data_IF_994498288838
#
_entry.id   IF_994498288838
#
_cell.length_a   1.000
_cell.length_b   1.000
_cell.length_c   1.000
_cell.angle_alpha   90.00
_cell.angle_beta   90.00
_cell.angle_gamma   90.00
#
_symmetry.space_group_name_H-M   'P 1'
#
loop_
_entity.id
_entity.type
_entity.pdbx_description
1 polymer ?
#
# COMPACT_ATOMS: atom_id res chain seq x y z
N UNK A 1 -27.85 67.20 -77.16
CA UNK A 1 -27.26 65.92 -77.07
C UNK A 1 -27.14 65.27 -75.95
N UNK A 2 -27.61 64.24 -75.30
CA UNK A 2 -27.80 63.82 -74.09
C UNK A 2 -26.45 62.65 -73.32
N UNK A 3 -26.07 63.16 -72.10
CA UNK A 3 -24.71 62.78 -71.79
C UNK A 3 -25.67 61.64 -70.60
N UNK A 4 -24.91 60.62 -70.86
CA UNK A 4 -25.50 58.99 -69.97
C UNK A 4 -24.10 59.08 -68.99
N UNK A 5 -25.08 59.30 -67.87
CA UNK A 5 -24.00 59.02 -66.87
C UNK A 5 -24.80 57.06 -66.87
N UNK A 6 -23.40 56.70 -66.51
CA UNK A 6 -23.82 54.77 -66.24
C UNK A 6 -23.34 55.02 -65.05
N UNK A 7 -24.78 54.93 -64.14
CA UNK A 7 -25.05 54.96 -62.51
C UNK A 7 -24.57 53.10 -62.28
N UNK A 8 -23.23 52.93 -61.92
CA UNK A 8 -22.68 51.63 -61.09
C UNK A 8 -23.83 51.78 -59.97
N UNK A 9 -24.44 50.61 -59.85
CA UNK A 9 -25.09 50.18 -58.89
C UNK A 9 -24.62 48.84 -58.29
N UNK A 10 -24.30 49.89 -56.99
CA UNK A 10 -23.35 48.74 -55.49
C UNK A 10 -24.46 48.14 -55.17
N UNK A 11 -23.86 46.64 -55.85
CA UNK A 11 -24.85 45.45 -54.87
C UNK A 11 -24.51 45.67 -53.54
N UNK A 12 -25.17 45.69 -52.49
CA UNK A 12 -25.46 45.68 -51.20
C UNK A 12 -25.09 44.50 -50.45
N UNK A 13 -23.95 43.92 -49.63
CA UNK A 13 -23.84 42.83 -49.34
C UNK A 13 -24.53 42.43 -47.83
N UNK A 14 -25.70 41.72 -48.34
CA UNK A 14 -26.67 41.20 -47.56
C UNK A 14 -26.52 39.82 -46.72
N UNK A 15 -25.61 39.83 -46.71
CA UNK A 15 -25.07 38.19 -46.41
C UNK A 15 -24.19 38.21 -44.82
N UNK A 16 -24.11 39.22 -44.11
CA UNK A 16 -23.30 39.58 -43.09
C UNK A 16 -24.05 39.44 -41.68
N UNK A 17 -25.55 39.62 -41.29
CA UNK A 17 -26.05 39.04 -40.36
C UNK A 17 -26.02 37.73 -39.43
N UNK A 18 -25.99 36.99 -40.03
CA UNK A 18 -26.06 35.07 -39.76
C UNK A 18 -24.32 35.70 -39.20
N UNK A 19 -24.00 35.43 -40.02
CA UNK A 19 -22.03 35.42 -39.82
C UNK A 19 -22.21 35.91 -38.64
N UNK A 20 -22.06 36.85 -38.07
CA UNK A 20 -21.90 38.30 -37.24
C UNK A 20 -22.44 37.26 -35.65
N UNK A 21 -23.86 36.89 -35.91
CA UNK A 21 -24.44 36.55 -34.77
C UNK A 21 -23.97 35.03 -34.25
N UNK A 22 -23.34 34.33 -35.10
CA UNK A 22 -22.57 32.78 -34.79
C UNK A 22 -21.39 33.20 -34.49
N UNK A 23 -20.73 34.03 -34.82
CA UNK A 23 -19.10 34.69 -34.62
C UNK A 23 -19.75 35.16 -32.89
N UNK A 24 -20.30 35.95 -32.67
CA UNK A 24 -21.19 36.53 -31.45
C UNK A 24 -21.10 35.36 -30.36
N UNK A 25 -21.78 34.54 -30.77
CA UNK A 25 -22.34 33.62 -29.97
C UNK A 25 -20.90 32.20 -29.79
N UNK A 26 -20.30 32.10 -30.59
CA UNK A 26 -18.85 30.94 -30.42
C UNK A 26 -17.94 31.77 -29.64
N UNK A 27 -18.20 33.09 -29.46
CA UNK A 27 -17.19 34.07 -28.38
C UNK A 27 -17.56 33.84 -27.38
N UNK A 28 -19.18 34.35 -26.98
CA UNK A 28 -19.60 34.15 -25.28
C UNK A 28 -19.40 32.55 -25.06
N UNK A 29 -19.61 31.51 -25.78
CA UNK A 29 -19.22 30.15 -25.24
C UNK A 29 -18.06 29.67 -25.22
N UNK A 30 -16.94 30.40 -25.97
CA UNK A 30 -15.50 29.94 -25.68
C UNK A 30 -15.14 30.68 -24.31
N UNK A 31 -15.38 31.73 -23.49
CA UNK A 31 -14.99 32.14 -22.26
C UNK A 31 -15.36 31.15 -21.12
N UNK A 32 -16.51 30.74 -20.71
CA UNK A 32 -16.92 29.77 -19.96
C UNK A 32 -16.60 28.57 -20.31
N UNK A 33 -16.62 28.17 -21.56
CA UNK A 33 -16.13 26.87 -21.80
C UNK A 33 -14.17 26.65 -21.50
N UNK A 34 -14.28 27.24 -21.92
CA UNK A 34 -12.50 27.10 -21.20
C UNK A 34 -12.56 27.79 -19.73
N UNK A 35 -12.80 28.00 -19.11
CA UNK A 35 -13.34 28.16 -17.51
C UNK A 35 -13.62 27.66 -17.17
N UNK A 36 -14.47 26.17 -17.47
CA UNK A 36 -14.59 25.10 -16.72
C UNK A 36 -13.72 23.57 -16.89
N UNK A 37 -12.95 23.92 -18.31
CA UNK A 37 -12.11 23.13 -18.82
C UNK A 37 -10.59 23.77 -17.68
N UNK A 38 -10.17 24.66 -17.07
CA UNK A 38 -9.00 24.88 -16.00
C UNK A 38 -9.97 24.42 -14.63
N UNK A 39 -10.96 24.49 -14.36
CA UNK A 39 -11.57 23.83 -12.91
C UNK A 39 -11.78 22.30 -13.23
N UNK A 40 -12.03 21.75 -14.46
CA UNK A 40 -11.80 20.17 -14.20
C UNK A 40 -10.46 19.41 -14.40
N UNK A 41 -9.11 20.57 -15.00
CA UNK A 41 -8.09 20.19 -15.13
C UNK A 41 -7.21 20.46 -13.73
N UNK A 42 -7.92 21.60 -12.68
CA UNK A 42 -7.65 21.54 -11.53
C UNK A 42 -8.25 20.22 -10.63
N UNK A 43 -9.38 19.93 -10.59
CA UNK A 43 -9.90 19.18 -9.81
C UNK A 43 -9.09 17.74 -10.40
N UNK A 44 -9.24 17.40 -11.70
CA UNK A 44 -8.97 16.08 -11.79
C UNK A 44 -7.11 15.97 -11.54
N UNK A 45 -6.40 17.31 -11.44
CA UNK A 45 -5.03 17.32 -11.60
C UNK A 45 -4.60 16.84 -9.81
N UNK A 46 -5.26 16.99 -9.03
CA UNK A 46 -5.01 16.70 -7.65
C UNK A 46 -4.93 15.07 -7.46
N UNK A 47 -5.36 14.00 -8.22
CA UNK A 47 -5.27 12.68 -8.26
C UNK A 47 -3.92 12.31 -8.38
N UNK A 48 -3.33 12.74 -10.23
CA UNK A 48 -1.82 12.61 -10.08
C UNK A 48 -1.09 13.48 -9.22
N UNK A 49 -1.08 14.23 -8.69
CA UNK A 49 -0.24 14.75 -7.65
C UNK A 49 -0.15 13.67 -6.65
N UNK A 50 -1.37 12.69 -6.14
CA UNK A 50 -1.23 12.23 -5.17
C UNK A 50 -0.20 10.70 -5.26
N UNK A 51 -0.51 10.75 -6.94
CA UNK A 51 0.18 9.35 -7.47
C UNK A 51 1.56 9.67 -7.16
N UNK A 52 1.86 10.62 -7.78
CA UNK A 52 3.28 10.85 -7.64
C UNK A 52 4.27 10.74 -6.28
N UNK A 53 2.99 11.62 -5.42
CA UNK A 53 3.42 11.49 -3.84
C UNK A 53 3.40 10.12 -3.36
N UNK A 54 2.79 9.38 -3.79
CA UNK A 54 2.49 8.00 -3.07
C UNK A 54 4.00 7.28 -4.17
N UNK A 55 4.45 7.41 -5.20
CA UNK A 55 5.77 7.27 -5.85
C UNK A 55 7.09 7.18 -5.25
N UNK A 56 6.81 8.72 -4.85
CA UNK A 56 7.70 9.19 -3.84
C UNK A 56 8.20 8.45 -2.53
N UNK A 57 7.04 8.64 -1.66
CA UNK A 57 6.97 7.62 -0.89
C UNK A 57 7.53 6.49 -0.68
N UNK A 58 7.03 5.52 -1.83
CA UNK A 58 7.47 3.98 -1.79
C UNK A 58 9.14 3.91 -2.30
N UNK A 59 9.78 5.20 -2.75
CA UNK A 59 11.34 5.16 -3.20
C UNK A 59 11.65 5.06 -1.64
N UNK A 60 11.25 6.29 -0.86
CA UNK A 60 11.62 6.23 0.15
C UNK A 60 11.49 5.15 1.13
N UNK A 61 10.05 4.34 1.29
CA UNK A 61 10.30 3.17 1.90
C UNK A 61 11.27 1.68 1.16
N UNK A 62 11.67 2.13 0.27
CA UNK A 62 12.55 0.76 -0.28
C UNK A 62 13.62 1.60 -0.06
N UNK A 63 14.02 2.41 0.46
CA UNK A 63 15.46 2.86 0.95
C UNK A 63 15.82 2.76 2.62
N UNK A 64 14.38 2.93 3.43
CA UNK A 64 14.35 2.62 4.83
C UNK A 64 14.17 0.59 4.83
N UNK A 65 14.04 0.49 3.86
CA UNK A 65 13.84 -1.05 4.12
C UNK A 65 15.49 -1.79 4.27
N UNK A 66 16.22 -1.34 3.26
CA UNK A 66 17.62 -1.35 3.42
C UNK A 66 18.56 -0.43 4.57
N UNK A 67 17.78 0.39 5.26
CA UNK A 67 18.67 0.99 6.83
C UNK A 67 18.83 -0.16 7.86
N UNK A 68 20.15 -0.68 8.34
CA UNK A 68 20.63 -1.33 9.30
C UNK A 68 19.94 -1.59 10.60
N UNK A 69 19.19 0.02 10.87
CA UNK A 69 18.50 0.13 11.92
C UNK A 69 16.84 -0.57 11.62
N UNK A 70 16.39 -0.79 10.62
CA UNK A 70 15.31 -1.20 10.50
C UNK A 70 15.12 -2.27 9.79
N UNK A 71 14.13 -3.19 10.45
CA UNK A 71 13.19 -4.60 9.82
C UNK A 71 12.15 -4.35 8.48
N UNK A 72 12.25 -4.89 7.73
CA UNK A 72 11.24 -4.85 6.96
C UNK A 72 10.00 -6.44 6.29
N UNK A 73 9.49 -6.17 5.74
CA UNK A 73 8.42 -7.03 5.01
C UNK A 73 8.75 -7.81 3.94
N UNK A 74 9.04 -8.92 3.76
CA UNK A 74 9.92 -9.12 2.53
C UNK A 74 8.31 -9.54 0.91
N UNK A 75 8.24 -9.31 0.40
CA UNK A 75 7.81 -9.12 -1.29
C UNK A 75 6.94 -7.88 -1.56
N UNK A 76 6.78 -6.99 -0.31
CA UNK A 76 6.94 -5.73 -1.45
C UNK A 76 8.31 -4.92 -2.66
N UNK A 77 7.15 -4.85 -3.34
CA UNK A 77 7.72 -4.17 -4.93
C UNK A 77 7.87 -2.90 -5.16
N UNK A 78 8.39 -2.21 -3.65
CA UNK A 78 8.30 -0.66 -3.79
C UNK A 78 8.66 0.19 -4.94
N UNK A 79 9.80 -0.30 -4.98
CA UNK A 79 10.69 0.16 -6.17
C UNK A 79 9.96 0.22 -7.88
N UNK A 80 9.04 -1.03 -7.81
CA UNK A 80 7.90 -1.15 -8.91
C UNK A 80 6.76 -0.26 -8.88
N UNK A 81 6.13 -0.24 -7.55
CA UNK A 81 5.31 0.43 -7.79
C UNK A 81 5.78 2.11 -7.46
N UNK A 82 6.76 2.67 -7.36
CA UNK A 82 7.15 3.99 -6.74
C UNK A 82 7.23 4.21 -8.60
N UNK A 83 7.89 3.92 -9.50
CA UNK A 83 7.74 3.95 -11.15
C UNK A 83 6.52 4.08 -11.80
N UNK A 84 5.69 3.20 -11.07
CA UNK A 84 4.10 2.93 -11.79
C UNK A 84 3.48 4.04 -11.29
N UNK A 85 2.99 4.38 -10.28
CA UNK A 85 2.71 5.46 -9.68
C UNK A 85 3.15 6.82 -10.45
N UNK A 86 4.48 6.93 -9.92
CA UNK A 86 5.04 8.28 -10.43
C UNK A 86 5.15 8.63 -11.75
N UNK A 87 4.79 7.57 -12.68
CA UNK A 87 4.60 7.37 -14.22
C UNK A 87 3.10 7.63 -14.51
N UNK A 88 2.34 7.55 -13.88
CA UNK A 88 0.74 7.25 -14.07
C UNK A 88 0.44 8.51 -13.50
N UNK A 89 0.64 9.11 -12.60
CA UNK A 89 0.86 10.64 -12.21
C UNK A 89 1.88 11.94 -13.06
N UNK A 90 2.28 11.39 -13.95
CA UNK A 90 3.06 12.40 -14.57
C UNK A 90 2.53 12.54 -16.02
N UNK A 91 1.87 11.28 -16.27
CA UNK A 91 1.15 10.98 -17.59
C UNK A 91 -0.75 11.93 -17.43
N UNK A 92 -0.77 11.48 -15.78
CA UNK A 92 -2.62 12.38 -15.69
C UNK A 92 -2.17 13.89 -15.87
N UNK A 93 -0.95 14.23 -15.19
CA UNK A 93 -0.47 15.48 -14.99
C UNK A 93 -0.34 16.14 -16.61
N UNK A 94 0.57 15.63 -17.10
CA UNK A 94 0.60 15.78 -18.84
C UNK A 94 -0.83 15.73 -19.68
N UNK A 95 -2.31 15.05 -19.35
CA UNK A 95 -3.19 15.30 -19.33
C UNK A 95 -3.95 16.34 -19.14
N UNK A 96 -4.17 16.74 -17.31
CA UNK A 96 -4.38 17.63 -17.19
C UNK A 96 -3.60 19.13 -17.95
N UNK A 97 -2.37 19.54 -18.25
CA UNK A 97 -1.95 20.70 -18.89
C UNK A 97 -2.04 20.50 -20.52
N UNK A 98 -2.64 19.72 -20.77
CA UNK A 98 -3.04 19.65 -22.36
C UNK A 98 -4.43 19.89 -21.96
N UNK A 99 -5.51 19.75 -21.31
CA UNK A 99 -6.68 20.44 -20.82
C UNK A 99 -7.05 21.73 -20.98
N UNK A 100 -5.98 22.41 -19.87
CA UNK A 100 -5.66 23.49 -19.34
C UNK A 100 -5.48 24.70 -20.35
N UNK A 101 -4.71 23.71 -21.43
CA UNK A 101 -4.36 24.90 -22.93
C UNK A 101 -5.77 25.30 -23.57
N UNK A 102 -5.66 26.29 -23.80
CA UNK A 102 -7.04 27.01 -25.21
C UNK A 102 -7.16 26.05 -25.90
N UNK A 103 -5.96 25.84 -27.09
CA UNK A 103 -6.23 24.73 -27.95
C UNK A 103 -6.20 23.27 -27.78
N UNK A 104 -6.67 23.12 -26.46
CA UNK A 104 -6.33 21.46 -26.00
C UNK A 104 -7.76 20.81 -26.59
N UNK A 105 -8.61 19.80 -26.45
CA UNK A 105 -9.64 19.37 -27.53
C UNK A 105 -10.25 18.58 -25.66
N UNK A 106 -11.31 18.91 -25.47
CA UNK A 106 -12.22 17.73 -24.29
C UNK A 106 -11.89 16.11 -23.91
N UNK A 107 -11.54 15.89 -25.11
CA UNK A 107 -10.49 14.16 -25.25
C UNK A 107 -9.58 14.24 -24.46
N UNK A 108 -9.15 15.19 -24.22
CA UNK A 108 -7.53 15.16 -22.92
C UNK A 108 -8.45 14.73 -21.47
N UNK A 109 -9.91 14.52 -20.72
CA UNK A 109 -10.17 14.23 -19.79
C UNK A 109 -10.10 13.11 -19.67
N UNK A 110 -10.14 12.41 -20.91
CA UNK A 110 -10.15 10.55 -20.86
C UNK A 110 -9.06 9.93 -20.03
N UNK A 111 -7.43 11.03 -20.49
CA UNK A 111 -6.81 10.60 -19.78
C UNK A 111 -6.29 10.77 -17.79
N UNK A 112 -6.57 11.65 -17.80
CA UNK A 112 -6.88 12.19 -15.65
C UNK A 112 -8.28 10.96 -15.45
N UNK A 113 -9.26 10.75 -16.20
CA UNK A 113 -10.57 9.82 -16.21
C UNK A 113 -9.72 8.39 -15.96
N UNK A 114 -8.92 7.64 -16.91
CA UNK A 114 -7.71 6.92 -16.59
C UNK A 114 -7.42 6.59 -15.93
N UNK A 115 -6.33 7.38 -15.18
CA UNK A 115 -5.51 7.49 -14.40
C UNK A 115 -6.10 7.51 -13.18
N UNK A 116 -7.31 8.45 -12.75
CA UNK A 116 -8.32 8.00 -11.78
C UNK A 116 -8.83 6.49 -11.82
N UNK A 117 -9.21 6.03 -12.62
CA UNK A 117 -9.49 4.35 -12.55
C UNK A 117 -8.36 3.41 -11.69
N UNK A 118 -7.11 3.96 -12.70
CA UNK A 118 -5.84 3.23 -12.61
C UNK A 118 -5.48 3.29 -11.03
N UNK A 119 -5.61 4.50 -10.40
CA UNK A 119 -5.52 4.99 -8.93
C UNK A 119 -6.44 3.89 -7.73
N UNK A 120 -7.87 3.74 -8.25
CA UNK A 120 -8.63 3.02 -7.50
C UNK A 120 -8.29 1.32 -8.00
N UNK A 121 -8.28 0.71 -9.16
CA UNK A 121 -8.43 -0.30 -9.31
C UNK A 121 -7.21 -1.17 -8.67
N UNK A 122 -5.71 -0.76 -9.14
CA UNK A 122 -4.73 -1.25 -9.09
C UNK A 122 -4.03 -1.56 -7.76
N UNK A 123 -4.26 -0.76 -6.66
CA UNK A 123 -4.62 -1.13 -5.63
C UNK A 123 -4.99 -2.53 -4.68
N UNK A 124 -6.03 -2.28 -5.08
CA UNK A 124 -7.22 -3.40 -4.84
C UNK A 124 -7.27 -4.73 -5.28
N UNK A 125 -6.46 -4.77 -6.57
CA UNK A 125 -6.21 -6.36 -7.32
C UNK A 125 -4.87 -6.63 -6.44
N UNK A 126 -4.34 -5.62 -6.59
CA UNK A 126 -3.09 -6.35 -5.91
C UNK A 126 -2.85 -6.62 -4.50
N UNK A 127 -4.05 -6.14 -3.91
CA UNK A 127 -4.15 -6.64 -2.35
C UNK A 127 -5.20 -7.86 -2.13
N UNK A 128 -6.10 -8.43 -3.38
CA UNK A 128 -7.10 -9.25 -3.46
C UNK A 128 -5.99 -10.46 -4.25
N UNK A 129 -6.21 -11.80 -3.48
CA UNK A 129 -7.33 -12.38 -2.61
C UNK A 129 -6.28 -11.88 -1.47
N UNK A 130 -4.82 -12.30 -1.44
CA UNK A 130 -3.59 -12.48 -0.69
C UNK A 130 -3.49 -11.11 0.79
N UNK A 131 -4.15 -10.24 0.30
CA UNK A 131 -3.84 -9.32 1.71
C UNK A 131 -3.00 -8.46 1.33
N UNK A 132 -2.88 -7.46 2.38
CA UNK A 132 -1.58 -6.64 2.53
C UNK A 132 -0.11 -7.56 2.63
N UNK A 133 1.10 -7.13 2.41
CA UNK A 133 2.15 -8.27 2.97
C UNK A 133 2.75 -8.51 4.47
N UNK A 134 2.01 -6.62 5.27
CA UNK A 134 1.96 -7.40 6.69
C UNK A 134 1.22 -8.19 7.04
N UNK A 135 0.02 -8.42 6.73
CA UNK A 135 -1.33 -9.41 7.12
C UNK A 135 -0.29 -10.53 6.47
N UNK A 136 0.16 -11.12 5.47
CA UNK A 136 0.68 -12.54 5.22
C UNK A 136 1.80 -12.84 6.00
N UNK A 137 2.51 -11.48 6.34
CA UNK A 137 3.97 -12.16 7.37
C UNK A 137 3.64 -12.12 7.94
N UNK A 138 2.00 -11.95 9.45
CA UNK A 138 1.50 -11.57 10.21
C UNK A 138 1.02 -12.81 10.46
N UNK A 139 0.28 -13.42 8.98
CA UNK A 139 -0.63 -15.26 9.14
C UNK A 139 0.48 -16.05 8.64
N UNK A 140 1.59 -15.81 8.02
CA UNK A 140 2.67 -16.97 8.31
C UNK A 140 3.40 -17.03 9.56
N UNK A 141 3.61 -16.16 10.43
CA UNK A 141 4.27 -16.59 11.24
C UNK A 141 3.44 -16.64 12.77
N UNK A 142 1.67 -16.55 12.24
CA UNK A 142 0.66 -17.39 13.03
C UNK A 142 0.92 -18.78 13.32
N UNK A 143 0.38 -19.09 11.56
CA UNK A 143 1.09 -20.23 11.20
C UNK A 143 2.16 -21.58 11.68
N UNK A 144 3.06 -20.86 11.76
CA UNK A 144 5.01 -21.36 12.37
C UNK A 144 4.72 -21.01 13.59
N UNK A 145 4.12 -20.61 14.55
CA UNK A 145 3.39 -20.15 16.33
C UNK A 145 2.41 -21.51 16.32
N UNK A 146 1.81 -21.77 15.35
CA UNK A 146 0.89 -22.96 15.89
C UNK A 146 1.26 -24.15 15.36
N UNK A 147 2.29 -24.45 14.70
CA UNK A 147 3.04 -25.47 14.14
C UNK A 147 3.85 -25.98 15.34
N UNK A 148 4.47 -24.71 15.37
CA UNK A 148 5.85 -25.25 16.59
C UNK A 148 4.84 -25.74 17.93
N UNK A 149 3.48 -24.44 18.14
CA UNK A 149 2.81 -25.12 19.92
C UNK A 149 2.50 -26.46 19.86
N UNK A 150 2.11 -26.74 18.72
CA UNK A 150 1.30 -28.09 18.64
C UNK A 150 2.11 -29.25 18.61
N UNK A 151 3.75 -29.32 17.83
CA UNK A 151 5.06 -30.44 17.77
C UNK A 151 5.30 -29.92 19.17
N UNK A 152 5.61 -28.74 19.65
CA UNK A 152 5.94 -28.58 21.01
C UNK A 152 4.74 -29.63 22.48
N UNK A 153 3.94 -29.17 22.16
CA UNK A 153 3.08 -30.06 23.02
C UNK A 153 2.88 -31.71 22.72
N UNK A 154 2.80 -31.68 21.85
CA UNK A 154 3.30 -33.37 21.90
C UNK A 154 4.20 -34.02 22.51
N UNK A 155 5.44 -33.58 21.97
CA UNK A 155 6.75 -33.32 22.42
C UNK A 155 6.90 -33.51 24.28
N UNK A 156 6.08 -32.71 24.54
CA UNK A 156 5.74 -32.78 25.75
C UNK A 156 5.06 -33.63 26.63
N UNK A 157 3.97 -34.00 26.01
CA UNK A 157 3.46 -35.08 26.44
C UNK A 157 4.04 -36.36 26.47
N UNK A 158 4.68 -36.93 25.40
CA UNK A 158 5.30 -37.80 25.02
C UNK A 158 6.50 -37.74 26.18
N UNK A 159 7.06 -36.67 27.11
CA UNK A 159 7.89 -36.83 27.50
C UNK A 159 7.55 -36.29 28.68
N UNK A 160 6.56 -36.13 29.13
CA UNK A 160 5.61 -35.80 30.38
C UNK A 160 6.35 -34.70 31.16
N UNK A 161 6.59 -33.56 30.47
CA UNK A 161 7.25 -32.18 30.91
C UNK A 161 7.31 -31.13 29.41
N UNK A 162 7.43 -29.64 29.73
CA UNK A 162 8.20 -29.11 28.69
C UNK A 162 9.62 -28.93 28.95
N UNK A 163 10.29 -28.99 27.40
CA UNK A 163 11.55 -28.67 27.93
C UNK A 163 11.18 -27.47 26.61
N UNK A 164 12.03 -26.33 26.63
CA UNK A 164 12.76 -25.79 25.61
C UNK A 164 13.76 -25.52 25.74
N UNK A 165 14.66 -25.74 24.23
CA UNK A 165 15.96 -25.76 23.78
C UNK A 165 16.40 -24.56 23.28
N UNK A 166 16.96 -23.95 24.38
CA UNK A 166 17.84 -23.08 23.02
C UNK A 166 18.56 -23.05 21.57
N UNK A 167 19.40 -24.54 21.55
CA UNK A 167 19.83 -24.80 20.31
C UNK A 167 19.13 -24.75 19.35
N UNK A 168 17.63 -24.95 19.52
CA UNK A 168 16.81 -24.97 18.37
C UNK A 168 16.71 -23.81 17.68
N UNK A 169 17.04 -23.92 17.04
CA UNK A 169 17.16 -22.84 15.70
C UNK A 169 15.82 -22.96 14.51
N UNK A 170 14.77 -23.04 14.50
CA UNK A 170 14.18 -23.19 13.25
C UNK A 170 14.40 -22.03 12.19
N UNK A 171 15.21 -23.32 11.71
CA UNK A 171 15.93 -22.81 9.82
C UNK A 171 14.68 -22.49 9.04
N UNK A 172 13.64 -22.68 9.54
CA UNK A 172 12.30 -22.19 8.31
C UNK A 172 12.47 -20.23 8.58
N UNK A 173 12.76 -19.78 6.87
CA UNK A 173 12.73 -18.60 6.81
C UNK A 173 11.22 -17.99 6.96
N UNK A 174 11.50 -16.89 7.78
CA UNK A 174 10.81 -15.73 7.74
C UNK A 174 9.91 -15.03 6.60
N UNK A 175 9.52 -14.23 6.47
CA UNK A 175 9.20 -13.41 5.27
C UNK A 175 9.48 -11.47 6.38
N UNK A 176 9.83 -11.63 7.12
CA UNK A 176 10.96 -10.67 7.75
C UNK A 176 11.99 -10.10 7.20
N UNK A 177 12.58 -9.54 6.90
CA UNK A 177 13.89 -8.82 6.43
C UNK A 177 14.51 -7.73 7.32
N UNK A 178 16.17 -7.47 7.37
CA UNK A 178 16.92 -6.89 7.79
C UNK A 178 17.66 -6.47 6.64
N UNK A 179 18.05 -5.61 6.06
CA UNK A 179 18.83 -4.87 5.07
C UNK A 179 18.29 -5.68 3.96
N UNK A 180 17.43 -6.12 3.09
CA UNK A 180 16.91 -6.90 1.92
C UNK A 180 17.42 -8.32 2.46
N UNK A 181 17.90 -8.79 3.31
CA UNK A 181 17.97 -10.03 3.54
C UNK A 181 16.86 -10.92 4.28
N UNK A 182 16.20 -12.06 4.00
CA UNK A 182 15.40 -13.12 4.92
C UNK A 182 16.21 -12.71 6.28
N UNK A 183 15.30 -13.02 7.54
CA UNK A 183 15.37 -13.20 8.75
C UNK A 183 14.73 -15.19 8.78
N UNK A 184 15.56 -15.68 9.78
CA UNK A 184 14.79 -17.00 10.25
C UNK A 184 14.33 -16.85 11.32
N UNK A 185 12.94 -17.51 11.61
CA UNK A 185 12.44 -17.57 13.11
C UNK A 185 13.22 -18.40 13.79
N UNK A 186 13.22 -17.30 15.09
CA UNK A 186 13.54 -17.80 16.15
C UNK A 186 13.37 -18.43 17.50
N UNK A 187 13.35 -18.95 18.29
CA UNK A 187 13.17 -19.47 19.53
C UNK A 187 13.21 -18.81 20.18
N UNK A 188 12.65 -18.01 21.41
CA UNK A 188 13.07 -17.21 22.50
C UNK A 188 12.27 -17.97 23.63
N UNK A 189 13.55 -18.77 24.55
CA UNK A 189 13.06 -19.52 25.54
C UNK A 189 12.45 -18.66 26.78
N UNK A 190 11.56 -19.15 27.62
CA UNK A 190 11.62 -18.23 28.50
C UNK A 190 11.38 -19.07 30.28
N UNK A 191 11.99 -19.89 31.04
CA UNK A 191 12.20 -20.51 31.59
C UNK A 191 11.03 -19.87 33.17
N UNK A 192 10.25 -20.98 34.00
CA UNK A 192 10.09 -20.28 35.07
C UNK A 192 9.07 -19.29 34.95
N UNK A 193 8.13 -19.21 33.98
CA UNK A 193 7.25 -17.74 33.43
C UNK A 193 6.34 -18.62 34.49
N UNK A 194 5.63 -17.34 34.73
CA UNK A 194 3.86 -17.06 35.75
C UNK A 194 2.91 -17.10 35.06
N UNK A 195 3.38 -16.76 33.88
CA UNK A 195 1.95 -16.94 32.30
C UNK A 195 2.46 -16.31 31.35
N UNK A 196 2.25 -15.93 30.06
CA UNK A 196 2.26 -15.97 28.81
C UNK A 196 3.24 -14.22 29.02
N UNK A 197 4.88 -14.55 28.60
CA UNK A 197 5.06 -13.37 29.02
C UNK A 197 5.04 -11.90 27.63
N UNK A 198 4.08 -11.50 28.28
CA UNK A 198 3.36 -9.76 27.17
C UNK A 198 4.10 -8.58 27.85
N UNK A 199 5.17 -8.88 28.24
CA UNK A 199 5.96 -7.44 28.60
C UNK A 199 6.57 -6.78 27.08
N UNK A 200 7.87 -6.26 27.26
CA UNK A 200 8.17 -5.38 25.89
C UNK A 200 8.27 -6.47 25.27
N UNK A 201 8.25 -6.42 23.40
CA UNK A 201 8.35 -7.98 23.11
C UNK A 201 9.83 -7.40 22.39
N UNK A 202 10.27 -8.52 22.22
CA UNK A 202 11.88 -8.85 21.83
C UNK A 202 12.01 -7.78 20.69
N UNK A 203 12.60 -7.23 20.15
CA UNK A 203 13.47 -6.12 19.24
C UNK A 203 12.93 -6.70 17.67
N UNK A 204 13.13 -8.02 17.37
CA UNK A 204 13.44 -8.66 16.35
C UNK A 204 12.19 -9.21 15.53
N UNK A 205 11.18 -8.84 14.83
CA UNK A 205 10.25 -9.89 14.67
C UNK A 205 10.82 -10.81 14.20
N UNK A 206 9.45 -11.72 14.15
CA UNK A 206 9.96 -13.11 13.57
C UNK A 206 10.38 -14.29 14.91
N UNK A 207 10.50 -13.46 15.97
CA UNK A 207 10.47 -14.41 17.38
C UNK A 207 9.23 -15.40 17.52
N UNK A 208 9.57 -16.60 18.10
CA UNK A 208 8.45 -17.08 18.42
C UNK A 208 8.55 -17.40 20.19
N UNK A 209 7.83 -16.75 20.97
CA UNK A 209 8.36 -16.55 22.68
C UNK A 209 7.75 -18.39 22.83
N UNK A 210 8.76 -19.12 23.56
CA UNK A 210 7.92 -20.33 24.26
C UNK A 210 8.36 -20.19 25.96
N UNK A 211 7.33 -19.57 26.82
CA UNK A 211 7.44 -19.42 28.31
C UNK A 211 7.08 -21.24 28.65
N UNK A 212 7.69 -21.35 29.57
CA UNK A 212 7.18 -22.67 29.86
C UNK A 212 7.38 -22.43 31.58
N UNK A 213 6.56 -22.72 32.73
CA UNK A 213 5.85 -22.68 33.84
C UNK A 213 6.98 -23.25 35.01
N UNK A 214 7.67 -23.27 36.04
CA UNK A 214 8.67 -23.47 37.15
C UNK A 214 8.40 -25.00 37.11
N UNK A 215 6.92 -25.39 37.07
CA UNK A 215 6.57 -27.19 37.07
C UNK A 215 7.22 -27.74 36.14
N UNK A 216 7.00 -27.42 34.45
CA UNK A 216 6.94 -27.53 33.20
C UNK A 216 5.94 -28.26 33.02
N UNK A 217 5.14 -28.23 33.60
CA UNK A 217 3.39 -28.62 33.29
C UNK A 217 2.54 -27.52 32.14
N UNK A 218 3.01 -26.52 32.22
CA UNK A 218 2.38 -25.14 31.46
C UNK A 218 3.06 -24.72 30.50
N UNK A 219 2.67 -24.44 29.29
CA UNK A 219 3.43 -23.32 28.80
C UNK A 219 2.29 -22.50 27.73
N UNK A 220 3.27 -21.42 27.10
CA UNK A 220 2.76 -20.20 26.58
C UNK A 220 3.59 -19.84 25.47
N UNK A 221 2.78 -20.00 24.02
CA UNK A 221 3.46 -19.41 23.00
C UNK A 221 3.06 -18.37 22.27
N UNK A 222 3.88 -17.58 22.31
CA UNK A 222 3.46 -16.08 21.65
C UNK A 222 4.18 -15.83 20.39
N UNK A 223 4.41 -14.85 19.42
CA UNK A 223 5.09 -14.46 18.54
C UNK A 223 5.30 -12.89 18.24
N UNK A 224 6.18 -12.40 17.70
CA UNK A 224 6.60 -10.97 17.87
C UNK A 224 6.45 -10.76 15.74
N UNK A 225 5.64 -9.71 15.12
CA UNK A 225 5.50 -9.49 14.04
C UNK A 225 5.64 -7.79 13.73
N UNK A 226 5.87 -7.30 12.97
CA UNK A 226 5.71 -6.10 12.69
C UNK A 226 4.39 -5.28 12.32
N UNK A 227 4.02 -4.14 13.13
CA UNK A 227 3.03 -3.23 12.91
C UNK A 227 2.47 -2.85 11.18
N UNK A 228 3.90 -2.48 10.97
CA UNK A 228 4.10 -1.66 9.43
C UNK A 228 4.99 -2.57 8.50
N UNK A 229 5.08 -2.37 7.28
CA UNK A 229 5.94 -2.84 6.32
C UNK A 229 7.09 -3.34 6.58
N UNK A 230 7.88 -1.59 7.33
CA UNK A 230 9.10 -1.36 7.93
C UNK A 230 8.63 -1.15 9.21
N UNK A 231 10.03 -1.01 10.06
CA UNK A 231 9.67 -0.78 11.55
C UNK A 231 11.00 -1.04 12.38
N UNK A 232 11.45 -0.29 13.42
CA UNK A 232 12.25 -0.39 13.98
C UNK A 232 12.65 -1.72 15.29
N UNK A 233 11.24 -1.85 15.93
CA UNK A 233 10.72 -2.72 16.95
C UNK A 233 9.52 -3.15 16.16
N UNK A 234 9.61 -4.89 16.81
CA UNK A 234 8.33 -5.44 16.51
C UNK A 234 7.55 -4.89 17.74
N UNK A 235 6.18 -5.71 16.87
CA UNK A 235 5.19 -5.86 18.17
C UNK A 235 4.84 -7.07 18.37
N UNK A 236 3.87 -7.50 19.33
CA UNK A 236 2.85 -8.46 19.73
C UNK A 236 2.34 -9.29 18.78
N UNK A 237 2.82 -10.22 17.98
CA UNK A 237 1.09 -10.95 17.71
C UNK A 237 0.07 -10.88 17.70
N UNK A 238 -1.26 -10.05 17.19
CA UNK A 238 -2.38 -9.61 17.79
C UNK A 238 -3.26 -10.36 17.08
N UNK A 239 -4.59 -10.45 17.59
CA UNK A 239 -5.98 -10.83 17.20
C UNK A 239 -6.84 -10.00 17.59
N UNK A 240 -8.21 -9.37 16.99
CA UNK A 240 -8.80 -9.00 17.44
C UNK A 240 -8.27 -7.75 18.25
N UNK A 241 -7.12 -7.12 17.85
CA UNK A 241 -6.23 -5.87 18.74
C UNK A 241 -5.68 -6.44 20.60
N UNK A 242 -5.95 -7.85 20.38
CA UNK A 242 -5.07 -8.43 21.55
C UNK A 242 -4.00 -9.76 21.22
N UNK A 243 -3.40 -9.17 22.12
CA UNK A 243 -1.96 -10.38 21.91
C UNK A 243 -2.64 -11.79 21.69
N UNK A 244 -2.07 -12.67 20.73
CA UNK A 244 -2.63 -13.68 20.67
C UNK A 244 -1.25 -14.88 21.28
N UNK A 245 -2.38 -15.36 22.19
CA UNK A 245 -1.41 -16.60 22.97
C UNK A 245 -1.92 -17.86 22.62
N UNK A 246 -0.94 -18.90 22.42
CA UNK A 246 -1.73 -20.32 22.59
C UNK A 246 -0.70 -20.57 23.85
N UNK A 247 -1.87 -21.20 24.67
CA UNK A 247 -1.55 -21.78 26.05
C UNK A 247 -1.77 -23.34 26.27
N UNK A 248 -0.94 -24.03 26.34
CA UNK A 248 -0.88 -25.76 26.33
C UNK A 248 -0.52 -26.08 27.95
N UNK A 249 -1.15 -26.98 28.54
CA UNK A 249 -0.98 -27.47 29.65
C UNK A 249 -1.13 -29.34 29.28
N UNK A 250 -0.44 -30.17 29.91
CA UNK A 250 -0.15 -31.20 30.43
C UNK A 250 -1.17 -31.99 31.10
N UNK A 251 -2.52 -32.93 31.23
CA UNK A 251 -3.25 -33.48 31.92
C UNK A 251 -2.47 -33.73 32.70
N UNK A 252 -3.03 -33.53 33.76
CA UNK A 252 -2.80 -34.41 35.30
C UNK A 252 -2.94 -35.55 35.19
N UNK A 253 -1.78 -36.55 35.52
CA UNK A 253 -2.10 -38.31 35.23
C UNK A 253 -2.96 -38.42 36.27
N UNK A 254 -4.13 -39.03 36.41
CA UNK A 254 -5.39 -39.64 36.96
C UNK A 254 -4.86 -40.44 37.63
#
# INVERSE_FOLDING_TARGET
MTIRIAVATWLAPSYLPISWRTFQNAICWQQPMLLVRRIASILFGFVPLVLIAVGVASVLWEVQAHDPSMFSVQGEKHLAHAFMFAGAGCIGLFGCHRLWRANGSWRWVLVPAAVMIFAVVFPNMERWPHGTPVERASFSALQRLSAFAGSATQLAREQGEFVCDRSATLSASSLFARQGQALSYVIHCVPDATGPTLGTPPERPGTLVFAVSPDRTQAWFTATVLTHSTGRQASWLTRQGQPFVIAAQLQSKS
#
